data_IF_055348458507
#
_entry.id   IF_055348458507
#
_cell.length_a   1.000
_cell.length_b   1.000
_cell.length_c   1.000
_cell.angle_alpha   90.00
_cell.angle_beta   90.00
_cell.angle_gamma   90.00
#
_symmetry.space_group_name_H-M   'P 1'
#
loop_
_entity.id
_entity.type
_entity.pdbx_description
1 polymer ?
#
# COMPACT_ATOMS: atom_id res chain seq x y z
N UNK A 1 1.85 -12.34 48.77
CA UNK A 1 2.78 -11.03 48.25
C UNK A 1 2.28 -10.18 46.80
N UNK A 2 1.79 -9.02 46.87
CA UNK A 2 1.35 -8.24 46.37
C UNK A 2 2.76 -8.00 44.95
N UNK A 3 2.19 -8.32 43.75
CA UNK A 3 3.23 -8.50 42.35
C UNK A 3 3.41 -7.00 42.29
N UNK A 4 4.51 -6.63 40.99
CA UNK A 4 4.98 -5.52 40.88
C UNK A 4 3.63 -4.79 40.07
N UNK A 5 3.14 -5.53 39.22
CA UNK A 5 1.99 -5.35 38.61
C UNK A 5 1.07 -4.36 39.42
N UNK A 6 0.51 -4.92 40.79
CA UNK A 6 -0.48 -4.52 41.18
C UNK A 6 -0.33 -3.18 42.45
N UNK A 7 0.86 -2.91 42.72
CA UNK A 7 1.42 -1.89 43.54
C UNK A 7 1.88 -0.85 42.09
N UNK A 8 2.13 -0.74 41.26
CA UNK A 8 2.45 -0.04 39.92
C UNK A 8 0.64 0.67 39.61
N UNK A 9 -0.55 0.23 39.81
CA UNK A 9 -1.71 -0.24 39.49
C UNK A 9 -2.02 1.33 39.96
N UNK A 10 -1.54 1.71 41.17
CA UNK A 10 -2.30 2.69 42.21
C UNK A 10 -1.58 3.71 42.11
N UNK A 11 -0.56 3.89 41.24
CA UNK A 11 0.70 4.61 40.80
C UNK A 11 0.30 5.18 39.25
N UNK A 12 -0.78 4.12 38.32
CA UNK A 12 -0.72 4.66 37.23
C UNK A 12 -1.69 5.66 37.52
N UNK A 13 -1.22 7.67 36.41
CA UNK A 13 -2.22 8.36 36.66
C UNK A 13 -2.96 8.29 35.36
N UNK A 14 -2.49 7.42 34.01
CA UNK A 14 -2.93 7.60 32.80
C UNK A 14 -3.11 6.37 32.73
N UNK A 15 -4.32 5.35 31.89
CA UNK A 15 -4.02 4.35 30.81
C UNK A 15 -4.44 4.52 29.55
N UNK A 16 -3.64 4.25 28.42
CA UNK A 16 -4.34 4.73 26.91
C UNK A 16 -4.33 3.12 26.37
N UNK A 17 -5.60 2.70 25.99
CA UNK A 17 -5.60 1.66 25.12
C UNK A 17 -5.79 1.96 23.85
N UNK A 18 -4.74 2.17 22.68
CA UNK A 18 -4.84 2.37 21.22
C UNK A 18 -4.02 1.26 20.69
N UNK A 19 -4.72 1.37 19.27
CA UNK A 19 -3.44 0.11 18.53
C UNK A 19 -2.82 1.29 17.78
N UNK A 20 -1.49 0.99 18.20
CA UNK A 20 -0.60 1.55 17.55
C UNK A 20 -0.35 1.58 15.94
N UNK A 21 -0.43 0.19 15.52
CA UNK A 21 -0.18 -0.76 14.45
C UNK A 21 -1.21 -1.38 13.80
N UNK A 22 -2.13 -1.30 13.06
CA UNK A 22 -2.80 -2.39 12.56
C UNK A 22 -2.50 -2.94 10.95
N UNK A 23 -2.14 -4.49 10.93
CA UNK A 23 -0.97 -4.90 9.72
C UNK A 23 -2.45 -5.86 9.13
N UNK A 24 -2.80 -5.81 8.11
CA UNK A 24 -3.78 -5.85 7.15
C UNK A 24 -2.99 -7.32 5.90
N UNK A 25 -2.51 -8.48 6.25
CA UNK A 25 -2.09 -8.73 5.16
C UNK A 25 -3.08 -9.80 4.08
N UNK A 26 -3.43 -9.05 3.13
CA UNK A 26 -4.52 -9.45 2.30
C UNK A 26 -3.52 -10.99 1.40
N UNK A 27 -4.43 -11.70 1.40
CA UNK A 27 -4.06 -13.15 0.48
C UNK A 27 -4.84 -13.20 -1.14
N UNK A 28 -4.55 -13.16 -1.95
CA UNK A 28 -5.24 -13.49 -3.10
C UNK A 28 -4.72 -14.69 -4.07
N UNK A 29 -5.65 -15.79 -3.48
CA UNK A 29 -4.75 -17.05 -4.26
C UNK A 29 -4.65 -17.13 -5.74
N UNK A 30 -5.42 -16.83 -6.14
CA UNK A 30 -5.67 -16.67 -7.89
C UNK A 30 -4.25 -16.15 -8.62
N UNK A 31 -4.13 -15.28 -7.73
CA UNK A 31 -2.76 -14.02 -7.95
C UNK A 31 -1.54 -14.50 -7.22
N UNK A 32 -1.18 -15.96 -7.06
CA UNK A 32 0.30 -16.14 -6.95
C UNK A 32 0.94 -17.03 -7.70
N UNK A 33 0.36 -17.77 -9.49
CA UNK A 33 0.90 -18.48 -9.91
C UNK A 33 0.67 -17.24 -11.01
N UNK A 34 1.74 -17.50 -12.16
CA UNK A 34 1.92 -17.16 -13.35
C UNK A 34 0.44 -17.15 -13.88
N UNK A 35 0.13 -18.62 -13.82
CA UNK A 35 -0.92 -19.28 -15.25
C UNK A 35 -2.48 -18.27 -13.96
N UNK A 36 -2.31 -17.85 -12.98
CA UNK A 36 -3.34 -17.33 -12.36
C UNK A 36 -3.68 -16.04 -12.76
N UNK A 37 -2.20 -14.98 -12.64
CA UNK A 37 -2.50 -13.79 -13.51
C UNK A 37 -2.35 -14.19 -14.76
N UNK A 38 -2.23 -14.77 -15.52
CA UNK A 38 -2.69 -14.61 -17.18
C UNK A 38 -4.49 -14.87 -17.32
N UNK A 39 -4.99 -16.02 -16.32
CA UNK A 39 -5.96 -15.83 -16.13
C UNK A 39 -7.27 -14.66 -15.67
N UNK A 40 -6.14 -13.74 -14.73
CA UNK A 40 -6.68 -12.34 -14.30
C UNK A 40 -6.91 -11.81 -15.79
N UNK A 41 -5.76 -11.74 -16.20
CA UNK A 41 -6.05 -10.69 -17.45
C UNK A 41 -7.05 -10.99 -18.47
N UNK A 42 -7.03 -12.67 -18.85
CA UNK A 42 -8.33 -12.88 -19.76
C UNK A 42 -9.35 -13.05 -19.39
N UNK A 43 -10.09 -13.39 -18.18
CA UNK A 43 -10.87 -13.95 -18.02
C UNK A 43 -11.63 -12.51 -17.06
N UNK A 44 -10.97 -12.47 -15.85
CA UNK A 44 -11.13 -11.24 -14.81
C UNK A 44 -11.34 -9.57 -15.48
N UNK A 45 -10.41 -9.77 -16.36
CA UNK A 45 -9.91 -8.23 -16.89
C UNK A 45 -10.54 -8.44 -18.27
N UNK A 46 -10.77 -9.41 -18.79
CA UNK A 46 -11.59 -9.10 -20.36
C UNK A 46 -10.27 -8.83 -21.32
N UNK A 47 -9.20 -9.10 -21.10
CA UNK A 47 -7.90 -8.18 -22.21
C UNK A 47 -8.16 -9.74 -23.12
N UNK A 48 -8.42 -9.76 -24.26
CA UNK A 48 -7.74 -10.45 -25.28
C UNK A 48 -6.27 -11.31 -25.64
N UNK A 49 -5.32 -10.11 -24.72
CA UNK A 49 -3.99 -10.95 -24.73
C UNK A 49 -3.42 -10.34 -23.26
N UNK A 50 -2.31 -11.45 -22.47
CA UNK A 50 -2.33 -10.91 -21.11
C UNK A 50 -1.37 -9.81 -20.81
N UNK A 51 -1.64 -8.91 -21.26
CA UNK A 51 -0.13 -7.87 -21.66
C UNK A 51 -0.52 -7.30 -20.32
N UNK A 52 0.95 -7.01 -19.51
CA UNK A 52 1.16 -6.41 -18.35
C UNK A 52 0.84 -5.06 -17.85
N UNK A 53 0.74 -4.08 -19.11
CA UNK A 53 0.04 -3.03 -19.59
C UNK A 53 -0.95 -2.74 -18.63
N UNK A 54 -1.60 -3.69 -18.34
CA UNK A 54 -3.20 -3.61 -17.68
C UNK A 54 -2.93 -3.12 -15.93
N UNK A 55 -2.06 -3.40 -15.75
CA UNK A 55 -1.17 -3.25 -14.30
C UNK A 55 -1.19 -2.04 -14.25
N UNK A 56 -0.10 -1.52 -15.08
CA UNK A 56 -0.28 0.22 -14.87
C UNK A 56 -1.55 0.79 -15.21
N UNK A 57 -2.35 0.09 -15.37
CA UNK A 57 -3.59 1.30 -15.72
C UNK A 57 -4.58 0.80 -14.48
N UNK A 58 -4.18 -0.38 -13.84
CA UNK A 58 -5.24 -0.18 -12.58
C UNK A 58 -4.42 0.41 -11.56
N UNK A 59 -2.76 0.64 -11.53
CA UNK A 59 -2.26 1.18 -10.37
C UNK A 59 -2.48 2.70 -10.74
N UNK A 60 -2.71 3.30 -11.96
CA UNK A 60 -2.54 4.74 -12.27
C UNK A 60 -4.39 5.02 -11.90
N UNK A 61 -5.63 4.08 -12.16
CA UNK A 61 -6.51 4.22 -11.95
C UNK A 61 -6.74 4.55 -10.65
N UNK A 62 -5.92 3.49 -9.20
CA UNK A 62 -6.23 3.32 -7.78
C UNK A 62 -5.32 4.83 -7.47
N UNK A 63 -4.27 5.17 -7.96
CA UNK A 63 -3.62 6.39 -7.74
C UNK A 63 -4.55 7.72 -7.99
N UNK A 64 -4.70 7.78 -9.20
CA UNK A 64 -5.49 8.66 -9.40
C UNK A 64 -6.83 9.09 -8.74
N UNK A 65 -7.20 8.38 -8.26
CA UNK A 65 -9.01 8.21 -7.33
C UNK A 65 -8.23 8.37 -5.87
N UNK A 66 -7.60 7.88 -5.79
CA UNK A 66 -6.75 7.95 -4.33
C UNK A 66 -6.30 9.95 -3.85
N UNK A 67 -5.74 9.87 -5.02
CA UNK A 67 -4.98 11.38 -5.07
C UNK A 67 -6.40 12.50 -5.42
N UNK A 68 -7.28 12.46 -5.59
CA UNK A 68 -8.69 13.15 -6.05
C UNK A 68 -9.18 13.31 -4.23
N UNK A 69 -9.59 11.88 -3.99
CA UNK A 69 -10.27 11.56 -2.78
C UNK A 69 -9.58 12.59 -1.66
N UNK A 70 -8.74 12.73 -2.29
CA UNK A 70 -7.60 13.09 -0.39
C UNK A 70 -7.45 14.41 -0.79
N UNK A 71 -7.21 15.02 -2.02
CA UNK A 71 -7.65 16.56 -2.18
C UNK A 71 -8.91 17.35 -2.09
N UNK A 72 -10.57 16.04 -2.18
CA UNK A 72 -11.68 17.26 -1.80
C UNK A 72 -11.86 17.17 -0.48
N UNK A 73 -11.27 15.66 0.32
CA UNK A 73 -11.17 16.13 1.79
C UNK A 73 -9.92 17.31 2.24
N UNK A 74 -9.04 17.64 1.85
CA UNK A 74 -8.03 18.57 1.97
C UNK A 74 -6.98 18.10 2.53
N UNK A 75 -7.56 16.81 2.24
CA UNK A 75 -6.17 15.95 3.15
C UNK A 75 -4.68 16.01 2.73
N UNK A 76 -3.84 16.25 3.55
CA UNK A 76 -2.19 16.28 3.02
C UNK A 76 -1.77 15.35 2.49
N UNK A 77 -1.07 15.37 0.95
CA UNK A 77 -0.57 14.69 0.29
C UNK A 77 1.37 14.46 0.39
N UNK A 78 1.86 14.01 1.02
CA UNK A 78 3.17 13.76 1.34
C UNK A 78 3.89 13.14 0.51
N UNK A 79 5.12 13.44 -0.25
CA UNK A 79 6.07 12.53 -0.73
C UNK A 79 7.12 12.63 0.13
N UNK A 80 7.63 11.38 0.44
CA UNK A 80 8.66 11.25 1.48
C UNK A 80 10.03 11.31 0.50
N UNK A 81 11.34 12.04 0.98
CA UNK A 81 12.12 11.99 0.39
C UNK A 81 13.32 11.35 0.92
N UNK A 82 13.90 10.54 0.74
CA UNK A 82 15.04 9.77 0.89
C UNK A 82 15.77 10.59 1.89
N UNK A 83 16.26 10.10 3.26
CA UNK A 83 16.74 10.19 4.34
C UNK A 83 15.97 11.13 5.34
N UNK A 84 14.57 11.25 4.94
CA UNK A 84 13.70 11.85 5.95
C UNK A 84 12.99 10.58 6.83
N UNK A 85 13.55 11.17 8.09
CA UNK A 85 12.79 10.45 8.64
C UNK A 85 10.70 10.72 9.23
N UNK A 86 10.20 9.42 8.40
CA UNK A 86 8.99 9.76 8.14
C UNK A 86 7.61 10.58 9.90
N UNK A 87 7.88 9.86 10.55
CA UNK A 87 7.33 10.08 11.79
C UNK A 87 7.62 11.62 12.23
N UNK A 88 8.37 11.96 12.01
CA UNK A 88 8.75 13.19 12.42
C UNK A 88 8.88 14.74 11.34
N UNK A 89 8.55 14.12 10.08
CA UNK A 89 7.61 14.85 9.43
C UNK A 89 6.11 14.99 9.52
N UNK A 90 5.23 13.66 9.94
CA UNK A 90 4.18 13.76 9.62
C UNK A 90 3.81 13.89 11.52
N UNK A 91 4.37 14.05 12.48
CA UNK A 91 4.13 14.95 13.26
C UNK A 91 3.78 16.14 13.85
N UNK A 92 4.31 17.17 12.31
CA UNK A 92 4.14 18.63 12.54
C UNK A 92 2.48 18.52 11.89
N UNK A 93 2.04 17.44 11.50
CA UNK A 93 0.99 17.18 10.78
C UNK A 93 -0.82 16.72 11.57
N UNK A 94 0.17 15.80 12.75
CA UNK A 94 -0.42 15.07 13.95
C UNK A 94 -0.37 16.54 14.86
N UNK A 95 0.18 17.32 15.00
CA UNK A 95 0.09 18.39 15.92
C UNK A 95 -1.03 19.63 15.51
N UNK A 96 -1.65 19.69 14.40
CA UNK A 96 -2.29 20.28 13.59
C UNK A 96 -3.91 20.12 13.57
N UNK A 97 -3.91 18.91 13.39
CA UNK A 97 -5.36 18.08 13.37
C UNK A 97 -5.76 18.27 14.78
N UNK A 98 -7.09 18.95 14.73
CA UNK A 98 -8.17 19.42 15.53
C UNK A 98 -9.31 18.22 15.98
N UNK A 99 -9.55 17.40 14.75
CA UNK A 99 -10.98 16.23 15.04
C UNK A 99 -10.26 14.92 16.12
N UNK A 100 -11.18 14.65 16.54
CA UNK A 100 -11.06 13.20 17.59
C UNK A 100 -10.59 12.87 16.79
N UNK A 101 -10.66 12.13 15.34
CA UNK A 101 -10.61 11.31 14.96
C UNK A 101 -10.94 11.60 13.08
N UNK A 102 -9.48 10.48 12.43
CA UNK A 102 -9.45 11.00 11.14
C UNK A 102 -8.74 10.59 10.25
N UNK A 103 -7.92 10.74 9.42
CA UNK A 103 -6.97 10.77 8.63
C UNK A 103 -5.98 12.49 8.48
N UNK A 104 -4.85 11.97 9.06
CA UNK A 104 -3.83 12.86 9.12
C UNK A 104 -3.32 13.50 7.59
N UNK A 105 -3.06 12.50 7.36
CA UNK A 105 -2.16 13.11 5.71
C UNK A 105 -2.45 11.20 5.11
N UNK A 106 -1.82 11.58 3.71
CA UNK A 106 -1.61 10.43 2.61
C UNK A 106 0.09 10.72 2.77
N UNK A 107 0.83 9.71 3.27
CA UNK A 107 2.36 9.34 2.40
C UNK A 107 2.42 8.53 1.61
N UNK A 108 3.54 8.79 0.66
CA UNK A 108 3.74 8.16 -0.11
C UNK A 108 5.33 7.87 -0.26
N UNK A 109 5.99 6.73 -0.37
CA UNK A 109 7.22 6.16 -0.60
C UNK A 109 7.54 5.72 -1.37
N UNK A 110 8.45 5.29 -2.46
CA UNK A 110 8.88 4.30 -3.36
C UNK A 110 9.92 3.44 -2.57
N UNK A 111 9.20 2.21 -2.96
CA UNK A 111 9.79 0.86 -2.18
C UNK A 111 9.63 -0.38 -3.14
N UNK A 112 11.12 -1.62 -2.92
CA UNK A 112 10.69 -2.62 -3.27
C UNK A 112 9.73 -3.67 -2.50
N UNK A 113 8.97 -4.01 -3.50
CA UNK A 113 8.15 -5.42 -3.13
C UNK A 113 8.75 -6.48 -4.14
N UNK A 114 7.62 -7.77 -4.03
CA UNK A 114 7.72 -8.60 -4.88
C UNK A 114 6.37 -8.49 -5.60
N UNK A 115 6.71 -8.69 -6.68
CA UNK A 115 5.71 -7.89 -8.12
C UNK A 115 5.69 -9.25 -9.12
N UNK A 116 4.55 -9.01 -10.26
CA UNK A 116 4.59 -9.86 -11.20
C UNK A 116 5.36 -8.93 -12.88
N UNK A 117 6.03 -9.54 -13.28
CA UNK A 117 6.64 -9.01 -14.44
C UNK A 117 6.62 -10.22 -15.61
N UNK A 118 6.49 -9.69 -17.14
CA UNK A 118 6.21 -10.31 -17.97
C UNK A 118 7.53 -9.85 -18.61
N UNK A 119 8.46 -10.66 -19.55
CA UNK A 119 8.95 -10.97 -20.58
C UNK A 119 7.86 -10.96 -22.08
N UNK A 120 7.94 -10.46 -22.55
CA UNK A 120 7.37 -10.36 -24.18
C UNK A 120 7.99 -10.98 -24.70
N UNK A 121 7.90 -12.13 -25.88
CA UNK A 121 8.05 -12.51 -26.86
C UNK A 121 7.04 -12.69 -28.00
N UNK A 122 7.45 -12.60 -29.39
CA UNK A 122 6.91 -12.53 -30.33
C UNK A 122 7.71 -13.66 -31.45
N UNK A 123 6.64 -14.28 -32.13
CA UNK A 123 6.74 -15.56 -33.19
C UNK A 123 6.01 -15.34 -34.46
N UNK A 124 6.32 -14.89 -35.27
CA UNK A 124 5.32 -13.98 -36.20
C UNK A 124 4.04 -13.60 -36.04
N UNK A 125 3.51 -13.53 -35.92
CA UNK A 125 1.78 -13.05 -35.94
C UNK A 125 1.62 -12.88 -34.18
N UNK A 126 2.35 -13.87 -33.75
CA UNK A 126 1.40 -14.48 -32.46
C UNK A 126 2.70 -14.07 -31.28
N UNK A 127 1.91 -13.14 -30.18
CA UNK A 127 2.50 -12.49 -28.79
C UNK A 127 2.30 -13.10 -27.99
N UNK A 128 3.61 -13.30 -26.88
CA UNK A 128 3.50 -14.31 -25.78
C UNK A 128 4.19 -13.60 -24.87
N UNK A 129 3.15 -13.49 -23.48
CA UNK A 129 3.73 -13.20 -21.96
C UNK A 129 4.08 -14.03 -20.93
N UNK A 130 5.84 -14.32 -20.89
CA UNK A 130 5.79 -15.19 -19.62
C UNK A 130 6.11 -14.13 -18.17
N UNK A 131 5.34 -14.62 -16.78
CA UNK A 131 5.35 -14.15 -16.39
C UNK A 131 6.17 -14.82 -14.89
N UNK A 132 6.93 -13.52 -13.87
CA UNK A 132 7.64 -14.35 -13.25
C UNK A 132 7.25 -13.08 -11.93
N UNK A 133 8.07 -13.29 -10.82
CA UNK A 133 8.16 -12.73 -9.80
C UNK A 133 9.38 -11.94 -9.60
N UNK A 134 9.00 -10.64 -9.36
CA UNK A 134 10.62 -9.92 -9.72
C UNK A 134 10.33 -8.79 -8.43
N UNK A 135 11.64 -8.62 -8.06
CA UNK A 135 11.30 -6.95 -7.25
C UNK A 135 11.79 -6.29 -7.83
N UNK A 136 10.31 -5.05 -7.47
CA UNK A 136 10.18 -4.03 -8.22
C UNK A 136 9.63 -2.85 -7.72
N UNK A 137 9.86 -1.80 -8.05
CA UNK A 137 9.93 -0.42 -7.23
C UNK A 137 8.44 -0.23 -7.77
N UNK A 138 7.69 0.15 -6.37
CA UNK A 138 6.15 0.48 -6.43
C UNK A 138 6.04 1.86 -4.96
N UNK A 139 4.77 2.46 -5.58
CA UNK A 139 5.00 3.23 -4.20
C UNK A 139 3.63 2.58 -3.01
N UNK A 140 4.47 3.14 -2.08
CA UNK A 140 3.79 2.62 -0.71
C UNK A 140 2.99 3.71 -0.21
N UNK A 141 1.73 3.58 0.22
CA UNK A 141 0.97 4.26 0.53
C UNK A 141 0.86 4.44 1.77
N UNK A 142 0.76 5.36 2.89
CA UNK A 142 1.01 5.56 4.42
C UNK A 142 -0.39 6.28 4.60
N UNK A 143 -0.99 5.93 5.50
CA UNK A 143 -2.04 6.51 6.29
C UNK A 143 -2.22 6.80 7.30
#
# INVERSE_FOLDING_TARGET
>A
MPNVAEIIRKHVTLEVKCVDRLYLNAYVPRLQSAGGVVNFLLRARGQKIPSPAVFGQITESFKTRLRAWAQARHIPWIEFQKGVRKDDLVQKYRNRFQASSGMVCVGVAQERASGWSATKTQRGRYLHFTYRRKSVCVNHYYF
#
